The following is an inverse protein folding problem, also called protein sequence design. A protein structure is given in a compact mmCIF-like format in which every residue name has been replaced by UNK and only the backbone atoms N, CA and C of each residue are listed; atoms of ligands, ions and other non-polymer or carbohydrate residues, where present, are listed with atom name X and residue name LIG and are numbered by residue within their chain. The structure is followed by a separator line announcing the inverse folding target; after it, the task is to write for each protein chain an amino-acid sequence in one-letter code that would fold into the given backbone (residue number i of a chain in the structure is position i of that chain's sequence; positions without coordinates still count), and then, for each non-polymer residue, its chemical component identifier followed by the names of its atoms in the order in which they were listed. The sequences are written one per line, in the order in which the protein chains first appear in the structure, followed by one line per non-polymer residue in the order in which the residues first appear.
data_IF_623801689441
#
_entry.id   IF_623801689441
#
_cell.length_a   1.000
_cell.length_b   1.000
_cell.length_c   1.000
_cell.angle_alpha   90.00
_cell.angle_beta   90.00
_cell.angle_gamma   90.00
#
_symmetry.space_group_name_H-M   'P 1'
#
loop_
_entity.id
_entity.type
_entity.pdbx_description
1 polymer ?
#
# COMPACT_ATOMS: atom_id res chain seq x y z
N UNK A 1 -5.83 -2.44 1.21
CA UNK A 1 -6.28 -1.28 1.19
C UNK A 1 -6.28 -0.72 -0.35
N UNK A 2 -7.06 0.35 -0.32
CA UNK A 2 -7.50 1.17 -1.75
C UNK A 2 -6.41 2.17 -1.53
N UNK A 3 -5.76 2.30 -3.13
CA UNK A 3 -5.22 3.05 -3.79
C UNK A 3 -5.93 4.35 -4.06
N UNK A 4 -5.96 5.48 -3.13
CA UNK A 4 -6.93 6.76 -3.90
C UNK A 4 -6.23 7.24 -5.27
N UNK A 5 -6.87 7.96 -6.07
CA UNK A 5 -6.61 8.30 -7.35
C UNK A 5 -5.38 9.25 -7.03
N UNK A 6 -5.29 10.36 -5.52
CA UNK A 6 -4.13 11.29 -5.35
C UNK A 6 -3.11 10.74 -5.15
N UNK A 7 -3.00 9.19 -4.83
CA UNK A 7 -1.78 8.49 -4.93
C UNK A 7 -1.41 7.79 -5.86
N UNK A 8 -2.64 7.43 -6.62
CA UNK A 8 -2.27 6.37 -8.10
C UNK A 8 -1.39 6.87 -8.64
N UNK A 9 -1.22 8.63 -8.87
CA UNK A 9 0.37 9.23 -9.66
C UNK A 9 1.49 9.26 -9.30
N UNK A 10 1.62 8.81 -7.77
CA UNK A 10 3.06 8.49 -7.35
C UNK A 10 3.67 7.24 -7.73
N UNK A 11 2.80 6.65 -8.09
CA UNK A 11 2.83 4.97 -8.66
C UNK A 11 3.42 4.09 -7.63
N UNK A 12 2.31 3.98 -6.97
CA UNK A 12 2.23 2.72 -5.89
C UNK A 12 2.54 1.11 -6.62
N UNK A 13 3.52 0.66 -6.08
CA UNK A 13 4.01 -0.07 -7.04
C UNK A 13 5.20 -1.16 -5.62
N UNK A 14 5.22 -2.25 -5.67
CA UNK A 14 5.31 -3.91 -4.77
C UNK A 14 7.08 -2.80 -4.14
N UNK A 15 7.52 -2.76 -2.94
CA UNK A 15 8.27 -2.60 -2.10
C UNK A 15 8.28 -1.17 -1.41
N UNK A 16 7.35 -0.29 -1.55
CA UNK A 16 7.16 0.84 -1.38
C UNK A 16 6.57 1.23 -0.21
N UNK A 17 6.95 2.16 0.79
CA UNK A 17 6.10 2.08 2.25
C UNK A 17 5.22 3.12 2.20
N UNK A 18 4.45 2.70 2.96
CA UNK A 18 3.11 3.55 2.93
C UNK A 18 2.29 3.71 4.48
N UNK A 19 2.08 4.64 4.83
CA UNK A 19 0.59 4.91 5.98
C UNK A 19 -0.18 4.90 5.33
N UNK A 20 -0.90 3.82 6.59
CA UNK A 20 -2.36 3.05 6.75
C UNK A 20 -2.42 3.24 8.10
N UNK A 21 -4.47 3.22 7.90
CA UNK A 21 -5.02 3.20 9.10
C UNK A 21 -5.39 1.37 9.58
N UNK A 22 -4.53 1.25 10.99
CA UNK A 22 -4.95 0.22 11.52
C UNK A 22 -4.92 0.19 12.88
N UNK A 23 -6.73 -0.28 12.95
CA UNK A 23 -7.52 0.06 14.07
C UNK A 23 -7.28 1.41 14.81
N UNK A 24 -7.31 1.64 15.89
CA UNK A 24 -6.80 3.10 16.31
C UNK A 24 -5.99 4.14 15.97
N UNK A 25 -4.70 3.07 15.21
CA UNK A 25 -3.85 3.61 15.03
C UNK A 25 -3.34 4.16 13.28
N UNK A 26 -2.36 4.68 13.62
CA UNK A 26 -1.46 4.72 12.10
C UNK A 26 -0.39 3.93 11.77
N UNK A 27 -0.41 3.04 10.99
CA UNK A 27 0.92 2.54 11.07
C UNK A 27 2.10 2.50 9.59
N UNK A 28 3.03 2.55 9.73
CA UNK A 28 4.20 2.48 8.29
C UNK A 28 3.98 0.48 8.06
N UNK A 29 3.75 0.48 6.09
CA UNK A 29 3.73 -0.91 6.20
C UNK A 29 4.58 -0.90 4.58
N UNK A 30 4.77 -1.71 4.04
CA UNK A 30 5.18 -1.59 2.31
C UNK A 30 4.06 -2.75 1.74
N UNK A 31 4.06 -2.13 0.86
CA UNK A 31 3.83 -2.94 -0.72
C UNK A 31 4.18 -4.28 -1.30
N UNK A 32 3.44 -5.41 -1.10
CA UNK A 32 3.98 -6.77 -1.20
C UNK A 32 3.48 -6.45 -2.38
N UNK A 33 2.19 -6.58 -3.06
CA UNK A 33 1.01 -6.36 -3.86
C UNK A 33 -0.01 -5.65 -4.71
N UNK A 34 -0.17 -5.31 -5.55
CA UNK A 34 -0.97 -4.44 -6.28
C UNK A 34 -1.93 -4.75 -7.18
N UNK A 35 -3.70 -5.16 -6.32
CA UNK A 35 -4.40 -6.10 -7.40
C UNK A 35 -5.53 -5.12 -7.83
N UNK A 36 -5.88 -5.48 -8.42
CA UNK A 36 -7.25 -5.20 -9.52
C UNK A 36 -8.30 -5.56 -8.67
N UNK A 37 -8.93 -6.82 -8.53
CA UNK A 37 -9.70 -6.84 -7.85
C UNK A 37 -9.35 -7.53 -6.41
N UNK A 38 -10.06 -6.86 -5.46
CA UNK A 38 -9.72 -6.76 -3.83
C UNK A 38 -10.05 -7.91 -3.02
N UNK A 39 -10.20 -8.40 -1.84
CA UNK A 39 -10.81 -9.75 -1.33
C UNK A 39 -12.46 -9.32 -0.96
N UNK A 40 -12.71 -10.58 -0.90
CA UNK A 40 -14.42 -10.62 -0.94
C UNK A 40 -14.84 -9.28 0.58
N UNK A 41 -14.14 -8.68 1.00
CA UNK A 41 -15.06 -7.90 2.07
C UNK A 41 -14.73 -6.35 1.64
N UNK A 42 -15.04 -5.68 0.61
CA UNK A 42 -14.87 -4.61 -0.03
C UNK A 42 -14.80 -3.59 1.12
N UNK A 43 -16.25 -3.38 1.64
CA UNK A 43 -16.35 -2.40 3.09
C UNK A 43 -15.52 -2.29 4.26
N UNK A 44 -14.88 -3.16 4.27
CA UNK A 44 -13.28 -3.34 5.05
C UNK A 44 -11.95 -2.44 4.67
N UNK A 45 -12.28 -2.45 3.11
CA UNK A 45 -10.83 -2.20 2.67
C UNK A 45 -10.85 -0.33 3.08
N UNK A 46 -9.66 0.18 3.27
CA UNK A 46 -9.63 1.40 4.08
C UNK A 46 -8.50 2.12 2.87
N UNK A 47 -8.52 3.73 2.80
CA UNK A 47 -7.80 3.96 1.95
C UNK A 47 -6.17 3.95 2.38
N UNK A 48 -4.88 4.01 1.65
CA UNK A 48 -3.70 4.60 1.78
C UNK A 48 -3.69 6.03 2.17
N UNK A 49 -3.26 6.14 3.13
CA UNK A 49 -2.85 8.02 3.93
C UNK A 49 -1.59 8.60 3.09
N UNK A 50 -0.77 8.07 2.47
CA UNK A 50 0.44 8.42 2.24
C UNK A 50 1.17 7.80 2.21
N UNK A 51 2.43 8.29 1.29
CA UNK A 51 3.38 7.39 0.65
C UNK A 51 5.08 7.55 0.39
N UNK A 52 5.38 8.01 1.97
CA UNK A 52 6.54 8.56 2.53
C UNK A 52 7.90 8.77 1.71
N UNK A 53 8.37 7.60 0.60
CA UNK A 53 9.34 7.60 -0.03
C UNK A 53 9.42 8.03 -1.16
N UNK A 54 10.47 8.29 -2.24
CA UNK A 54 10.16 8.58 -3.56
C UNK A 54 10.36 7.49 -4.92
N UNK A 55 10.51 6.30 -4.12
CA UNK A 55 10.47 5.11 -4.50
C UNK A 55 10.48 3.37 -3.82
N UNK A 56 10.21 2.54 -4.36
CA UNK A 56 10.49 1.29 -3.54
C UNK A 56 12.24 1.36 -2.60
N UNK A 57 11.91 0.92 -1.57
CA UNK A 57 13.35 1.11 -0.44
C UNK A 57 12.96 -0.91 -0.26
N UNK A 58 12.41 -1.47 -0.26
CA UNK A 58 12.94 -2.84 -0.49
C UNK A 58 12.96 -3.75 -1.89
N UNK A 59 13.97 -4.19 -1.69
CA UNK A 59 14.54 -5.02 -3.19
C UNK A 59 13.64 -6.32 -3.60
N UNK A 60 13.51 -6.47 -4.89
CA UNK A 60 11.86 -6.97 -5.01
C UNK A 60 12.26 -8.67 -5.00
N UNK A 61 13.14 -9.42 -4.48
CA UNK A 61 13.74 -10.30 -4.53
C UNK A 61 13.42 -10.40 -2.61
N UNK A 62 13.38 -10.00 -2.02
CA UNK A 62 12.78 -9.79 -0.32
C UNK A 62 11.30 -9.78 -0.87
N UNK A 63 10.74 -9.41 -1.57
CA UNK A 63 8.77 -9.66 -1.40
C UNK A 63 8.83 -11.37 -2.13
N UNK A 64 9.07 -11.89 -2.47
CA UNK A 64 9.39 -13.34 -3.43
C UNK A 64 9.46 -14.28 -2.48
N UNK A 65 7.91 -14.52 -1.75
CA UNK A 65 8.09 -15.87 -0.88
C UNK A 65 6.97 -16.67 -1.50
#
# INVERSE_FOLDING_TARGET
YRIPSGLADDGIQPGRRVVVPFGRHQLIGWVDEVVEDPADIPERIRDILDVPDPGPVLDPSLLAV
#
